data_IF_006938549405
#
_entry.id   IF_006938549405
#
_cell.length_a   1.000
_cell.length_b   1.000
_cell.length_c   1.000
_cell.angle_alpha   90.00
_cell.angle_beta   90.00
_cell.angle_gamma   90.00
#
_symmetry.space_group_name_H-M   'P 1'
#
loop_
_entity.id
_entity.type
_entity.pdbx_description
1 polymer ?
#
# COMPACT_ATOMS: atom_id res chain seq x y z
N UNK A 1 -11.87 -1.89 5.21
CA UNK A 1 -12.62 -2.65 3.90
C UNK A 1 -13.94 -2.48 3.46
N UNK A 2 -13.86 -1.48 2.93
CA UNK A 2 -15.65 -1.13 2.90
C UNK A 2 -15.99 -1.65 1.55
N UNK A 3 -17.60 -2.39 1.45
CA UNK A 3 -17.83 -3.27 0.85
C UNK A 3 -19.27 -2.68 0.25
N UNK A 4 -19.22 -2.63 -1.01
CA UNK A 4 -20.35 -2.31 -1.74
C UNK A 4 -21.22 -2.68 -3.20
N UNK A 5 -22.08 -2.39 -3.47
CA UNK A 5 -22.12 -2.89 -4.80
C UNK A 5 -22.30 -2.11 -6.10
N UNK A 6 -21.87 -2.73 -7.63
CA UNK A 6 -21.82 -1.64 -8.58
C UNK A 6 -23.03 -0.54 -8.60
N UNK A 7 -23.84 -0.43 -8.27
CA UNK A 7 -25.12 0.23 -8.76
C UNK A 7 -25.00 1.52 -7.35
N UNK A 8 -24.93 0.94 -6.43
CA UNK A 8 -24.75 2.10 -5.17
C UNK A 8 -23.46 2.46 -5.27
N UNK A 9 -21.91 1.84 -5.63
CA UNK A 9 -20.88 2.41 -6.23
C UNK A 9 -20.77 3.64 -7.17
N UNK A 10 -21.36 3.50 -8.38
CA UNK A 10 -21.96 4.19 -9.03
C UNK A 10 -22.51 5.93 -9.17
N UNK A 11 -23.44 5.65 -7.85
CA UNK A 11 -24.25 6.62 -7.32
C UNK A 11 -23.33 7.66 -6.37
N UNK A 12 -22.01 7.14 -6.10
CA UNK A 12 -21.24 7.85 -5.25
C UNK A 12 -19.96 7.38 -5.21
N UNK A 13 -19.28 7.24 -6.70
CA UNK A 13 -18.36 7.24 -7.54
C UNK A 13 -17.32 7.95 -6.44
N UNK A 14 -17.55 9.31 -7.33
CA UNK A 14 -16.60 10.45 -6.24
C UNK A 14 -16.05 10.10 -4.60
N UNK A 15 -17.20 10.88 -3.85
CA UNK A 15 -17.08 10.52 -2.62
C UNK A 15 -16.32 8.61 -2.25
N UNK A 16 -16.79 7.95 -2.69
CA UNK A 16 -15.98 6.55 -2.52
C UNK A 16 -14.19 6.19 -2.94
N UNK A 17 -14.16 7.47 -3.99
CA UNK A 17 -12.72 7.15 -4.70
C UNK A 17 -12.09 8.44 -3.53
N UNK A 18 -12.54 9.12 -3.14
CA UNK A 18 -11.64 10.29 -2.16
C UNK A 18 -11.44 9.32 -0.80
N UNK A 19 -12.53 8.37 -0.50
CA UNK A 19 -12.21 7.97 0.47
C UNK A 19 -11.28 6.95 0.37
N UNK A 20 -11.36 6.25 -0.52
CA UNK A 20 -10.04 5.46 -0.84
C UNK A 20 -8.26 5.60 -0.85
N UNK A 21 -8.46 6.89 -1.19
CA UNK A 21 -7.38 7.81 -1.47
C UNK A 21 -6.88 8.48 -0.17
N UNK A 22 -7.83 9.04 0.39
CA UNK A 22 -7.53 9.69 1.59
C UNK A 22 -7.22 8.77 3.10
N UNK A 23 -7.78 7.56 3.03
CA UNK A 23 -7.51 7.15 4.29
C UNK A 23 -7.20 5.59 4.60
N UNK A 24 -6.85 5.33 2.69
CA UNK A 24 -6.15 4.36 2.20
C UNK A 24 -6.66 2.93 2.59
N UNK A 25 -7.90 3.22 2.77
CA UNK A 25 -8.99 2.25 2.99
C UNK A 25 -9.75 1.37 1.43
N UNK A 26 -9.23 0.18 1.38
CA UNK A 26 -9.51 -0.86 0.37
C UNK A 26 -10.97 -0.67 0.02
N UNK A 27 -11.66 -0.80 -0.89
CA UNK A 27 -13.06 -0.49 -1.61
C UNK A 27 -13.20 -2.17 -2.13
N UNK A 28 -14.20 -2.71 -2.06
CA UNK A 28 -14.55 -4.19 -2.41
C UNK A 28 -15.89 -3.66 -3.27
N UNK A 29 -16.08 -4.07 -4.37
CA UNK A 29 -17.10 -3.53 -5.52
C UNK A 29 -17.48 -4.71 -6.13
N UNK A 30 -18.84 -5.26 -5.15
CA UNK A 30 -19.64 -6.38 -6.47
C UNK A 30 -20.27 -6.09 -7.64
N UNK A 31 -20.08 -6.90 -8.57
CA UNK A 31 -21.16 -7.15 -9.91
C UNK A 31 -21.47 -8.20 -9.98
N UNK A 32 -22.02 -8.06 -11.18
CA UNK A 32 -22.46 -9.67 -11.62
C UNK A 32 -21.64 -10.42 -12.03
N UNK A 33 -20.59 -10.35 -12.22
CA UNK A 33 -19.28 -11.23 -12.75
C UNK A 33 -18.58 -11.41 -11.82
N UNK A 34 -18.56 -10.65 -11.06
CA UNK A 34 -17.17 -11.26 -9.46
C UNK A 34 -17.16 -9.46 -8.72
N UNK A 35 -15.70 -9.86 -8.09
CA UNK A 35 -15.95 -8.53 -7.59
C UNK A 35 -14.60 -7.98 -7.93
N UNK A 36 -14.52 -6.52 -8.07
CA UNK A 36 -13.46 -5.52 -8.20
C UNK A 36 -12.89 -5.27 -6.83
N UNK A 37 -11.23 -4.80 -6.58
CA UNK A 37 -10.96 -3.96 -5.74
C UNK A 37 -10.56 -2.45 -6.00
N UNK A 38 -10.53 -1.64 -5.54
CA UNK A 38 -9.99 -0.12 -5.36
C UNK A 38 -9.28 -0.11 -4.64
N UNK A 39 -8.29 0.36 -4.40
CA UNK A 39 -7.27 1.02 -3.84
C UNK A 39 -6.57 2.52 -4.15
N UNK A 40 -5.99 3.15 -3.15
CA UNK A 40 -4.94 4.07 -3.63
C UNK A 40 -3.87 3.81 -4.29
N UNK A 41 -3.51 4.77 -5.15
CA UNK A 41 -2.41 4.80 -6.25
C UNK A 41 -0.96 4.68 -5.35
N UNK A 42 -1.20 5.22 -4.07
CA UNK A 42 0.15 4.91 -3.19
C UNK A 42 0.02 3.42 -2.80
N UNK A 43 -1.28 2.66 -2.50
CA UNK A 43 -1.32 1.51 -1.49
C UNK A 43 -0.58 0.72 -2.52
N UNK A 44 -1.31 0.98 -3.77
CA UNK A 44 -0.67 0.03 -5.10
C UNK A 44 0.83 -0.18 -5.57
N UNK A 45 1.64 0.97 -5.60
CA UNK A 45 2.29 1.30 -5.72
C UNK A 45 3.87 0.58 -4.33
N UNK A 46 3.17 0.58 -3.19
CA UNK A 46 3.34 0.17 -2.06
C UNK A 46 3.52 -1.22 -2.01
N UNK A 47 2.11 -1.84 -2.69
CA UNK A 47 2.08 -3.84 -2.91
C UNK A 47 3.04 -4.30 -3.44
N UNK A 48 3.02 -3.07 -4.73
CA UNK A 48 4.23 -3.49 -6.24
C UNK A 48 5.63 -3.76 -5.40
N UNK A 49 5.78 -2.72 -4.90
CA UNK A 49 7.07 -2.44 -4.09
C UNK A 49 7.62 -3.93 -3.09
N UNK A 50 6.62 -3.98 -2.09
CA UNK A 50 6.74 -5.05 -1.59
C UNK A 50 7.13 -6.37 -1.86
N UNK A 51 6.19 -6.93 -2.98
CA UNK A 51 6.30 -7.90 -3.94
C UNK A 51 7.68 -7.76 -4.36
N UNK A 52 8.17 -6.65 -4.89
CA UNK A 52 9.63 -6.57 -5.34
C UNK A 52 11.02 -7.05 -4.66
N UNK A 53 10.77 -6.33 -3.31
CA UNK A 53 11.76 -6.57 -2.09
C UNK A 53 11.46 -8.32 -1.93
N UNK A 54 10.34 -8.78 -1.74
CA UNK A 54 9.96 -10.05 -1.51
C UNK A 54 10.44 -10.91 -2.75
N UNK A 55 10.70 -10.37 -3.28
CA UNK A 55 11.10 -11.57 -4.77
C UNK A 55 12.61 -11.81 -4.71
N UNK A 56 13.60 -10.70 -3.71
CA UNK A 56 15.06 -10.73 -4.11
C UNK A 56 15.28 -11.70 -2.47
N UNK A 57 15.66 -12.59 -2.92
CA UNK A 57 16.17 -13.08 -1.72
C UNK A 57 16.91 -12.60 -0.43
N UNK A 58 16.69 -12.96 0.83
CA UNK A 58 17.41 -11.93 1.93
C UNK A 58 17.16 -10.49 1.76
N UNK A 59 16.54 -9.84 1.36
CA UNK A 59 16.65 -8.79 1.05
C UNK A 59 15.66 -8.11 2.25
N UNK A 60 14.03 -8.85 1.93
CA UNK A 60 13.21 -8.47 2.85
C UNK A 60 13.83 -8.91 4.68
N UNK A 61 14.56 -10.20 4.85
CA UNK A 61 15.15 -10.05 6.10
C UNK A 61 16.13 -8.92 6.32
N UNK A 62 17.13 -8.65 5.59
CA UNK A 62 17.81 -7.37 5.54
C UNK A 62 17.43 -6.34 6.18
N UNK A 63 16.49 -5.55 5.50
CA UNK A 63 15.47 -4.70 5.77
C UNK A 63 14.60 -4.76 7.12
N UNK A 64 14.41 -6.15 7.68
CA UNK A 64 13.62 -6.37 8.81
C UNK A 64 14.74 -6.23 9.99
N UNK A 65 15.44 -6.43 9.65
CA UNK A 65 16.87 -6.48 10.42
C UNK A 65 17.57 -5.38 10.82
N UNK A 66 17.63 -4.22 9.64
CA UNK A 66 17.65 -2.86 9.82
C UNK A 66 16.82 -1.99 10.40
N UNK A 67 15.62 -2.12 10.25
CA UNK A 67 14.60 -1.58 11.38
C UNK A 67 14.97 -1.76 12.86
N UNK A 68 15.24 -2.86 12.96
CA UNK A 68 15.65 -3.61 14.66
C UNK A 68 16.83 -2.01 15.04
N UNK A 69 17.29 -2.29 14.54
CA UNK A 69 18.80 -1.65 14.60
C UNK A 69 18.77 0.05 15.27
N UNK A 70 19.65 -0.21 16.67
CA UNK A 70 19.23 1.31 17.18
C UNK A 70 19.83 2.31 16.60
N UNK A 71 19.26 3.74 16.69
CA UNK A 71 19.83 4.58 15.89
C UNK A 71 21.57 5.15 16.50
N UNK A 72 21.49 4.50 17.37
CA UNK A 72 23.13 4.74 17.64
C UNK A 72 23.75 3.91 16.92
N UNK A 73 23.65 2.77 16.08
CA UNK A 73 24.41 2.61 15.13
C UNK A 73 24.23 3.01 13.61
N UNK A 74 23.14 4.02 13.96
CA UNK A 74 23.53 4.74 12.39
C UNK A 74 24.81 5.83 12.41
N UNK A 75 24.89 6.50 11.54
CA UNK A 75 25.53 8.05 11.30
C UNK A 75 24.63 8.75 11.02
N UNK A 76 24.95 10.13 11.23
CA UNK A 76 24.52 11.40 10.99
C UNK A 76 24.06 11.54 9.08
N UNK A 77 23.39 12.21 8.70
CA UNK A 77 23.21 12.08 7.04
C UNK A 77 24.28 13.04 6.27
N UNK A 78 24.45 13.66 6.93
CA UNK A 78 25.71 14.74 6.43
C UNK A 78 26.99 13.85 6.64
N UNK A 79 26.95 12.93 7.12
CA UNK A 79 28.53 12.04 7.33
C UNK A 79 28.23 10.94 6.34
N UNK A 80 27.43 10.82 5.74
CA UNK A 80 26.80 9.72 4.80
C UNK A 80 28.08 10.42 3.11
N UNK A 81 28.84 9.55 2.97
CA UNK A 81 29.55 9.93 1.25
C UNK A 81 28.84 8.63 0.67
N UNK A 82 28.01 9.64 -0.60
CA UNK A 82 27.51 9.22 -1.67
C UNK A 82 28.21 8.96 -2.62
#
# INVERSE_FOLDING_TARGET
MTNTNITNFRKRLFEMLEQTIKYNEPLNISTKDGNAIVISEEDYNGLVETLYISSIPHLKEEILEGVKTPASEGVAASEVQW
#
